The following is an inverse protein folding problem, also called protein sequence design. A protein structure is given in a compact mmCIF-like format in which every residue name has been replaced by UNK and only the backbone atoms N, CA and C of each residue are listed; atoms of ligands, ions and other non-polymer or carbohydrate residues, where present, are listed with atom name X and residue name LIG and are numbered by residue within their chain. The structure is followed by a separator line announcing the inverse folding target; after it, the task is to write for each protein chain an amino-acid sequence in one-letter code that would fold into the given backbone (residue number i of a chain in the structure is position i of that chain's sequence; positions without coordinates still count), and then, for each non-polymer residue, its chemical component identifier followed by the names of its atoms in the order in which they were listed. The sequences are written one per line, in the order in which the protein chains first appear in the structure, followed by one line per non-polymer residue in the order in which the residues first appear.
data_IF_738524369225
#
_entry.id   IF_738524369225
#
_cell.length_a   1.000
_cell.length_b   1.000
_cell.length_c   1.000
_cell.angle_alpha   90.00
_cell.angle_beta   90.00
_cell.angle_gamma   90.00
#
_symmetry.space_group_name_H-M   'P 1'
#
loop_
_entity.id
_entity.type
_entity.pdbx_description
1 polymer ?
#
# COMPACT_ATOMS: atom_id res chain seq x y z
N UNK A 1 -5.03 9.75 4.19
CA UNK A 1 -3.65 8.75 4.15
C UNK A 1 -4.43 7.47 2.79
N UNK A 2 -3.31 6.86 2.57
CA UNK A 2 -3.30 5.72 1.37
C UNK A 2 -2.70 4.75 1.97
N UNK A 3 -3.00 3.60 2.49
CA UNK A 3 -1.72 2.60 2.75
C UNK A 3 -2.34 2.22 4.97
N UNK A 4 -1.57 1.42 5.10
CA UNK A 4 -2.02 0.72 6.40
C UNK A 4 -1.75 2.18 7.49
N UNK A 5 -2.69 1.82 8.78
CA UNK A 5 -2.28 2.56 9.34
C UNK A 5 -1.19 3.33 10.33
N UNK A 6 0.17 2.29 10.28
CA UNK A 6 1.20 3.06 10.95
C UNK A 6 1.26 4.73 10.81
N UNK A 7 1.98 4.57 9.23
CA UNK A 7 1.97 5.92 8.98
C UNK A 7 1.04 7.18 8.91
N UNK A 8 -0.10 7.28 8.46
CA UNK A 8 -0.79 8.23 9.18
C UNK A 8 -1.13 8.30 10.78
N UNK A 9 -0.90 6.99 11.74
CA UNK A 9 -0.70 7.48 13.25
C UNK A 9 0.46 8.20 13.79
N UNK A 10 1.63 7.85 12.75
CA UNK A 10 2.96 8.85 13.21
C UNK A 10 2.47 10.23 12.80
N UNK A 11 2.03 10.88 11.59
CA UNK A 11 1.80 12.17 11.29
C UNK A 11 1.04 12.35 12.44
N UNK A 12 -0.50 12.22 12.61
CA UNK A 12 -1.45 12.03 13.38
C UNK A 12 -0.53 12.80 14.99
N UNK A 13 0.18 11.63 15.61
CA UNK A 13 0.52 12.05 17.12
C UNK A 13 1.92 13.19 16.63
N UNK A 14 2.71 13.57 15.35
CA UNK A 14 3.27 14.44 15.36
C UNK A 14 2.58 15.77 15.18
N UNK A 15 1.58 16.08 14.39
CA UNK A 15 0.42 16.96 14.31
C UNK A 15 0.18 17.83 15.57
N UNK A 16 -0.74 16.46 16.66
CA UNK A 16 -1.30 16.45 17.81
C UNK A 16 -0.56 17.38 18.77
N UNK A 17 0.77 16.82 18.76
CA UNK A 17 2.15 16.91 20.17
C UNK A 17 2.74 17.75 19.74
N UNK A 18 3.41 17.78 18.65
CA UNK A 18 4.60 18.73 17.88
C UNK A 18 4.70 20.23 17.98
N UNK A 19 3.45 20.92 17.59
CA UNK A 19 3.23 22.17 17.75
C UNK A 19 3.00 22.80 16.44
N UNK A 20 2.76 21.94 15.19
CA UNK A 20 2.75 22.51 14.13
C UNK A 20 1.09 23.01 13.99
N UNK A 21 1.01 24.31 13.23
CA UNK A 21 0.13 24.84 12.77
C UNK A 21 -0.76 24.37 11.57
N UNK A 22 -1.57 23.00 11.90
CA UNK A 22 -1.93 21.90 10.99
C UNK A 22 -3.72 21.86 11.48
N UNK A 23 -4.17 21.56 10.42
CA UNK A 23 -6.00 21.26 10.45
C UNK A 23 -5.30 19.70 9.62
N UNK A 24 -6.18 18.70 10.18
CA UNK A 24 -6.38 17.35 9.44
C UNK A 24 -7.61 16.49 9.58
N UNK A 25 -7.72 15.67 8.85
CA UNK A 25 -8.99 14.89 8.73
C UNK A 25 -8.57 13.03 8.98
N UNK A 26 -9.15 12.37 9.66
CA UNK A 26 -8.54 11.09 9.48
C UNK A 26 -9.94 10.09 9.10
N UNK A 27 -9.41 9.76 7.68
CA UNK A 27 -10.67 8.83 7.21
C UNK A 27 -10.32 7.66 7.24
N UNK A 28 -10.64 6.67 7.99
CA UNK A 28 -10.04 5.47 8.44
C UNK A 28 -10.26 4.33 6.79
N UNK A 29 -9.60 3.48 6.97
CA UNK A 29 -10.16 1.79 6.17
C UNK A 29 -11.64 1.61 6.71
N UNK A 30 -12.20 1.16 5.11
CA UNK A 30 -13.22 0.42 5.62
C UNK A 30 -13.30 -0.42 6.26
N UNK A 31 -14.43 -0.98 7.49
CA UNK A 31 -14.44 -1.83 8.43
C UNK A 31 -14.14 -3.40 7.59
N UNK A 32 -13.43 -3.91 8.18
CA UNK A 32 -12.75 -5.74 7.77
C UNK A 32 -14.18 -6.65 7.33
N UNK A 33 -15.60 -6.29 8.10
CA UNK A 33 -15.99 -7.19 8.56
C UNK A 33 -17.15 -6.10 7.95
N UNK A 34 -18.10 -5.89 6.94
CA UNK A 34 -19.30 -5.00 7.57
C UNK A 34 -20.73 -5.47 7.79
N UNK A 35 -21.08 -6.49 7.43
CA UNK A 35 -22.12 -7.40 7.89
C UNK A 35 -23.35 -6.66 7.77
N UNK A 36 -23.06 -6.38 6.17
CA UNK A 36 -23.94 -5.56 5.23
C UNK A 36 -24.81 -4.34 5.86
N UNK A 37 -23.96 -3.57 6.49
CA UNK A 37 -23.77 -1.82 7.01
C UNK A 37 -23.39 -1.15 6.16
N UNK A 38 -24.17 -0.17 5.75
CA UNK A 38 -23.57 0.70 4.69
C UNK A 38 -21.86 1.53 5.34
N UNK A 39 -21.17 1.26 4.32
CA UNK A 39 -19.61 1.68 4.41
C UNK A 39 -19.75 3.49 3.83
N UNK A 40 -18.90 4.08 4.02
CA UNK A 40 -18.51 5.90 3.54
C UNK A 40 -17.09 6.18 3.51
N UNK A 41 -17.00 6.62 2.72
CA UNK A 41 -14.94 7.30 2.60
C UNK A 41 -15.48 8.79 2.42
N UNK A 42 -14.54 8.98 2.42
CA UNK A 42 -14.81 10.44 1.81
C UNK A 42 -14.34 10.69 0.30
N UNK A 43 -12.95 9.90 0.15
CA UNK A 43 -13.31 9.89 -1.60
C UNK A 43 -13.10 8.05 -1.75
N UNK A 44 -13.20 7.92 -3.38
CA UNK A 44 -13.38 7.09 -4.13
C UNK A 44 -12.09 7.28 -4.47
N UNK A 45 -10.92 5.83 -4.51
CA UNK A 45 -9.46 5.73 -5.51
C UNK A 45 -9.83 4.74 -6.24
N UNK A 46 -9.52 4.53 -7.66
CA UNK A 46 -9.23 3.35 -8.31
C UNK A 46 -7.87 3.76 -9.30
N UNK A 47 -7.38 2.48 -9.98
CA UNK A 47 -6.40 2.47 -11.05
C UNK A 47 -6.57 1.36 -12.35
N UNK A 48 -6.53 2.72 -13.13
CA UNK A 48 -6.62 1.75 -14.38
C UNK A 48 -4.68 1.36 -14.94
N UNK A 49 -4.74 -0.16 -14.88
CA UNK A 49 -3.85 -0.39 -15.45
C UNK A 49 -3.60 -1.57 -15.87
N UNK A 50 -2.48 -1.89 -16.86
CA UNK A 50 -2.70 -2.91 -17.68
C UNK A 50 -1.82 -2.30 -19.38
N UNK A 51 -1.73 -3.14 -19.94
CA UNK A 51 -1.42 -2.91 -21.79
C UNK A 51 -2.31 -2.10 -22.12
N UNK A 52 -3.74 -2.31 -22.22
CA UNK A 52 -4.62 -1.40 -22.88
C UNK A 52 -4.87 -0.27 -22.03
N UNK A 53 -4.17 0.15 -20.93
CA UNK A 53 -4.82 1.25 -19.62
C UNK A 53 -4.66 2.59 -20.26
N UNK A 54 -3.85 2.92 -21.08
CA UNK A 54 -3.93 4.36 -21.82
C UNK A 54 -4.92 4.55 -23.15
N UNK A 55 -5.18 3.35 -23.92
CA UNK A 55 -6.38 3.27 -24.48
C UNK A 55 -7.84 3.97 -24.30
N UNK A 56 -7.47 3.38 -22.53
CA UNK A 56 -8.89 3.23 -22.15
C UNK A 56 -9.08 4.78 -21.56
N UNK A 57 -7.90 5.40 -21.12
CA UNK A 57 -7.69 6.59 -20.69
C UNK A 57 -8.17 7.48 -21.21
N UNK A 58 -7.28 7.40 -22.87
CA UNK A 58 -7.68 8.55 -23.78
C UNK A 58 -9.30 8.40 -24.47
N UNK A 59 -9.79 7.44 -24.34
CA UNK A 59 -11.37 7.30 -24.80
C UNK A 59 -12.29 7.83 -24.12
N UNK A 60 -11.89 7.77 -22.20
CA UNK A 60 -12.67 8.40 -21.12
C UNK A 60 -12.54 10.05 -21.37
N UNK A 61 -11.28 9.95 -22.15
CA UNK A 61 -10.76 11.71 -21.40
C UNK A 61 -11.62 12.06 -23.05
N UNK A 62 -11.69 11.42 -24.11
CA UNK A 62 -12.25 12.09 -25.65
C UNK A 62 -11.31 12.43 -26.62
N UNK A 63 -10.27 12.25 -26.09
CA UNK A 63 -9.07 11.99 -26.69
C UNK A 63 -7.61 12.11 -26.20
N UNK A 64 -6.42 12.43 -26.91
CA UNK A 64 -4.89 12.49 -26.46
C UNK A 64 -4.48 12.68 -24.49
N UNK A 65 -4.32 11.96 -24.04
CA UNK A 65 -3.45 12.44 -22.99
C UNK A 65 -2.22 12.64 -22.50
N UNK A 66 -1.39 12.96 -22.35
CA UNK A 66 0.04 13.17 -21.89
C UNK A 66 0.11 12.46 -20.56
N UNK A 67 1.41 11.60 -21.03
CA UNK A 67 2.08 10.80 -19.90
C UNK A 67 3.07 11.25 -19.38
N UNK A 68 2.52 12.29 -18.62
CA UNK A 68 3.47 13.05 -17.20
C UNK A 68 4.97 11.76 -16.87
N UNK A 69 5.58 12.48 -15.86
CA UNK A 69 6.59 11.57 -15.34
C UNK A 69 5.95 11.09 -14.12
N UNK A 70 6.13 10.24 -13.51
CA UNK A 70 6.09 9.40 -12.72
C UNK A 70 5.83 9.64 -11.55
N UNK A 71 4.99 9.36 -10.61
CA UNK A 71 3.85 10.06 -9.42
C UNK A 71 3.72 11.66 -9.85
N UNK A 72 3.81 12.24 -11.30
CA UNK A 72 3.24 13.62 -11.78
C UNK A 72 1.61 13.02 -11.61
N UNK A 73 1.08 14.73 -10.58
CA UNK A 73 -0.60 14.66 -11.07
C UNK A 73 -1.13 15.50 -11.85
N UNK A 74 -2.24 15.28 -12.30
CA UNK A 74 -3.20 16.00 -13.30
C UNK A 74 -4.53 15.78 -13.07
N UNK A 75 -5.46 16.35 -14.18
CA UNK A 75 -6.35 16.38 -13.78
C UNK A 75 -7.53 15.57 -14.89
N UNK A 76 -8.65 15.17 -15.46
CA UNK A 76 -9.38 14.57 -16.07
C UNK A 76 -10.29 14.97 -16.13
N UNK A 77 -11.63 14.65 -17.53
CA UNK A 77 -13.20 14.93 -17.12
C UNK A 77 -13.64 13.20 -17.78
N UNK A 78 -14.40 12.72 -16.54
CA UNK A 78 -15.05 11.87 -16.63
C UNK A 78 -16.13 11.58 -16.53
N UNK A 79 -17.20 11.24 -17.46
CA UNK A 79 -18.97 11.48 -17.45
C UNK A 79 -19.25 12.53 -17.09
N UNK A 80 -18.78 13.94 -17.28
CA UNK A 80 -18.64 14.97 -16.81
C UNK A 80 -18.60 15.36 -14.98
N UNK A 81 -17.36 14.60 -14.95
CA UNK A 81 -17.69 14.81 -13.03
C UNK A 81 -15.72 15.23 -13.72
N UNK A 82 -15.13 16.35 -12.92
CA UNK A 82 -13.36 16.34 -12.61
C UNK A 82 -13.21 15.28 -11.61
N UNK A 83 -12.32 14.67 -12.42
CA UNK A 83 -11.14 13.25 -11.56
C UNK A 83 -9.66 13.79 -11.46
N UNK A 84 -9.29 13.94 -10.43
CA UNK A 84 -8.17 13.75 -10.14
C UNK A 84 -6.98 12.45 -10.36
N UNK A 85 -5.68 13.22 -10.99
CA UNK A 85 -5.40 11.77 -11.76
C UNK A 85 -3.97 11.90 -11.13
N UNK A 86 -2.48 10.84 -10.75
CA UNK A 86 -1.64 10.28 -10.80
C UNK A 86 -1.20 9.35 -11.28
N UNK A 87 -0.01 9.48 -12.21
CA UNK A 87 0.87 8.85 -12.73
C UNK A 87 0.95 7.31 -12.30
N UNK A 88 0.79 6.62 -12.69
CA UNK A 88 1.25 5.27 -11.66
C UNK A 88 1.53 3.63 -12.47
N UNK A 89 2.39 2.81 -12.10
CA UNK A 89 2.63 1.53 -13.18
C UNK A 89 2.62 0.38 -12.12
N UNK A 90 1.36 -0.05 -11.66
CA UNK A 90 1.29 -1.29 -10.71
C UNK A 90 1.20 -2.38 -11.17
N UNK A 91 0.97 -2.56 -12.32
CA UNK A 91 1.13 -4.09 -13.54
C UNK A 91 2.24 -3.89 -14.29
N UNK A 92 3.47 -3.56 -14.71
CA UNK A 92 4.15 -3.55 -15.94
C UNK A 92 4.11 -2.42 -16.83
N UNK A 93 3.20 -1.75 -16.47
CA UNK A 93 2.50 -0.92 -18.24
C UNK A 93 2.53 0.51 -17.55
N UNK A 94 2.62 1.59 -17.93
CA UNK A 94 2.15 3.17 -17.81
C UNK A 94 0.11 3.14 -16.96
N UNK A 95 -0.14 3.60 -16.29
CA UNK A 95 -1.76 3.48 -16.08
C UNK A 95 -1.51 4.87 -15.30
N UNK A 96 -2.91 4.89 -14.59
CA UNK A 96 -3.75 5.77 -14.03
C UNK A 96 -3.78 6.00 -12.76
N UNK A 97 -3.19 6.06 -11.20
CA UNK A 97 -4.53 6.29 -10.12
C UNK A 97 -5.63 7.42 -10.75
N UNK A 98 -6.97 7.11 -10.12
CA UNK A 98 -7.76 8.61 -10.17
C UNK A 98 -8.31 8.35 -8.84
N UNK A 99 -9.26 9.97 -8.71
CA UNK A 99 -9.78 9.47 -6.85
C UNK A 99 -10.64 10.67 -7.24
N UNK A 100 -11.69 10.84 -6.62
CA UNK A 100 -12.99 11.89 -6.53
C UNK A 100 -14.05 11.69 -4.99
N UNK A 101 -14.62 12.88 -4.91
CA UNK A 101 -15.69 12.26 -3.92
C UNK A 101 -16.80 11.59 -4.14
N UNK A 102 -16.50 10.94 -2.68
CA UNK A 102 -17.43 9.25 -2.85
C UNK A 102 -18.90 9.10 -3.09
N UNK A 103 -18.90 9.81 -3.49
CA UNK A 103 -20.60 10.20 -4.37
C UNK A 103 -19.99 9.92 -5.85
N UNK A 104 -19.51 10.05 -6.03
CA UNK A 104 -19.42 9.74 -7.79
C UNK A 104 -18.61 8.32 -8.03
N UNK A 105 -18.47 7.36 -7.11
CA UNK A 105 -17.79 6.40 -6.79
C UNK A 105 -18.74 5.52 -8.10
N UNK A 106 -19.94 5.01 -8.15
CA UNK A 106 -20.60 4.45 -8.83
C UNK A 106 -20.36 5.22 -10.78
N UNK A 107 -20.80 6.19 -10.81
CA UNK A 107 -20.74 7.11 -12.15
C UNK A 107 -19.69 6.84 -12.79
N UNK A 108 -18.36 7.07 -12.14
CA UNK A 108 -17.16 6.64 -12.76
C UNK A 108 -16.52 5.02 -12.50
N UNK A 109 -16.72 4.33 -11.99
CA UNK A 109 -16.83 3.25 -12.11
C UNK A 109 -17.32 2.59 -13.50
N UNK A 110 -18.48 2.90 -13.14
CA UNK A 110 -19.75 2.09 -14.57
C UNK A 110 -18.94 2.76 -15.72
N UNK A 111 -18.50 4.19 -16.07
CA UNK A 111 -18.10 4.84 -16.77
C UNK A 111 -16.73 4.23 -17.89
N UNK A 112 -15.92 3.75 -16.59
CA UNK A 112 -14.44 3.32 -16.66
C UNK A 112 -14.98 1.79 -17.71
N UNK A 113 -15.76 0.93 -17.54
CA UNK A 113 -15.91 -0.64 -17.23
C UNK A 113 -16.60 -0.34 -18.70
N UNK A 114 -17.46 0.62 -19.21
CA UNK A 114 -18.12 0.93 -20.21
C UNK A 114 -17.06 1.27 -21.43
N UNK A 115 -15.98 2.23 -20.65
CA UNK A 115 -15.45 2.29 -22.03
C UNK A 115 -14.44 1.44 -22.17
N UNK A 116 -13.68 0.71 -21.26
CA UNK A 116 -12.75 -0.40 -21.47
C UNK A 116 -13.48 -1.33 -22.22
N UNK A 117 -14.96 -1.94 -22.06
CA UNK A 117 -15.09 -3.22 -22.60
C UNK A 117 -14.44 -3.47 -24.35
N UNK A 118 -14.39 -2.70 -24.98
CA UNK A 118 -13.67 -3.09 -26.18
C UNK A 118 -12.34 -3.43 -26.37
N UNK A 119 -11.90 -2.81 -24.64
CA UNK A 119 -10.17 -3.48 -24.51
C UNK A 119 -9.98 -4.25 -23.98
N UNK A 120 -11.27 -5.18 -23.46
CA UNK A 120 -10.76 -6.10 -22.44
C UNK A 120 -10.98 -5.81 -21.38
N UNK A 121 -11.33 -4.79 -20.24
CA UNK A 121 -11.09 -4.74 -18.98
C UNK A 121 -11.82 -5.36 -18.43
N UNK A 122 -11.28 -5.47 -17.15
CA UNK A 122 -11.85 -6.29 -16.15
C UNK A 122 -11.76 -6.01 -15.26
N UNK A 123 -12.75 -5.54 -14.12
CA UNK A 123 -13.00 -5.30 -12.38
C UNK A 123 -11.74 -6.41 -11.36
N UNK A 124 -10.91 -6.01 -10.87
CA UNK A 124 -9.91 -6.85 -10.09
C UNK A 124 -10.90 -6.63 -8.30
N UNK A 125 -11.21 -7.69 -7.96
CA UNK A 125 -11.60 -7.77 -6.87
C UNK A 125 -10.86 -7.98 -5.17
N UNK A 126 -11.62 -7.87 -4.34
CA UNK A 126 -10.20 -7.95 -3.28
C UNK A 126 -8.96 -8.84 -3.11
N UNK A 127 -9.66 -10.39 -3.68
CA UNK A 127 -8.61 -11.45 -3.62
C UNK A 127 -7.51 -11.45 -4.37
N UNK A 128 -7.85 -11.10 -5.82
CA UNK A 128 -6.61 -11.03 -6.63
C UNK A 128 -5.53 -9.35 -6.53
N UNK A 129 -6.70 -8.27 -5.73
CA UNK A 129 -5.92 -7.02 -5.67
C UNK A 129 -4.72 -7.45 -5.20
N UNK A 130 -4.50 -8.19 -3.91
CA UNK A 130 -3.43 -8.42 -3.09
C UNK A 130 -2.54 -8.45 -3.31
N UNK A 131 -2.25 -9.89 -4.33
CA UNK A 131 -1.21 -10.72 -4.93
C UNK A 131 -0.54 -9.34 -5.92
N UNK A 132 -0.87 -8.28 -6.58
CA UNK A 132 -0.11 -7.28 -7.43
C UNK A 132 0.85 -7.36 -6.73
N UNK A 133 1.18 -6.70 -5.83
CA UNK A 133 2.58 -6.48 -5.05
C UNK A 133 3.48 -7.20 -5.17
N UNK A 134 3.58 -8.50 -5.12
CA UNK A 134 4.09 -10.11 -5.35
C UNK A 134 5.18 -9.39 -6.52
N UNK A 135 4.38 -9.05 -7.96
CA UNK A 135 4.86 -8.63 -9.21
C UNK A 135 5.36 -7.34 -8.98
N UNK A 136 5.09 -6.96 -8.67
CA UNK A 136 5.53 -5.19 -8.80
C UNK A 136 6.40 -4.69 -7.72
N UNK A 137 6.55 -5.30 -6.94
CA UNK A 137 7.73 -5.26 -5.65
C UNK A 137 7.75 -4.42 -4.74
N UNK A 138 6.86 -3.87 -4.03
CA UNK A 138 6.68 -3.71 -2.97
C UNK A 138 6.18 -4.17 -1.86
N UNK A 139 6.61 -3.77 -0.66
CA UNK A 139 6.39 -4.44 0.50
C UNK A 139 5.81 -3.67 1.29
N UNK A 140 4.61 -4.34 1.53
CA UNK A 140 3.61 -3.18 2.11
C UNK A 140 3.30 -3.71 3.82
N UNK A 141 4.07 -4.48 4.10
CA UNK A 141 3.81 -4.58 5.68
C UNK A 141 5.10 -4.85 6.61
N UNK A 142 5.56 -3.77 5.82
CA UNK A 142 6.84 -3.97 7.48
C UNK A 142 6.38 -3.43 9.22
N UNK A 143 7.23 -4.00 9.87
CA UNK A 143 6.80 -3.88 11.28
C UNK A 143 6.94 -2.21 11.83
N UNK A 144 5.97 -1.89 11.96
CA UNK A 144 6.00 -0.62 12.98
C UNK A 144 7.67 -0.25 13.99
N UNK A 145 8.43 -0.26 13.86
CA UNK A 145 9.49 -0.29 14.65
C UNK A 145 9.39 0.96 15.72
N UNK A 146 8.75 0.69 16.51
CA UNK A 146 8.30 1.73 17.84
C UNK A 146 8.06 1.00 19.32
N UNK A 147 8.52 -0.12 19.22
CA UNK A 147 8.26 -0.81 20.47
C UNK A 147 9.33 -0.74 21.52
N UNK A 148 10.00 -0.08 21.33
CA UNK A 148 11.73 -0.33 22.05
C UNK A 148 11.93 0.61 22.82
N UNK A 149 12.48 1.41 21.59
CA UNK A 149 13.53 2.74 22.12
C UNK A 149 12.69 3.25 22.93
N UNK A 150 13.17 4.57 23.85
CA UNK A 150 12.60 5.39 24.73
C UNK A 150 12.62 6.62 23.84
N UNK A 151 12.87 6.89 22.96
CA UNK A 151 12.73 8.19 22.30
C UNK A 151 11.16 7.99 21.61
N UNK A 152 10.58 7.12 21.71
CA UNK A 152 9.33 6.58 20.62
C UNK A 152 8.30 6.03 22.50
N UNK A 153 8.83 6.52 23.23
CA UNK A 153 7.63 6.25 24.16
C UNK A 153 6.58 6.84 24.27
N UNK A 154 6.40 8.02 24.36
CA UNK A 154 5.85 9.20 24.24
C UNK A 154 4.50 8.62 23.01
N UNK A 155 5.19 8.26 21.83
CA UNK A 155 4.13 7.89 20.41
C UNK A 155 3.41 6.88 21.18
N UNK A 156 4.51 5.57 21.82
CA UNK A 156 3.32 4.83 22.39
C UNK A 156 2.32 4.90 23.58
N UNK A 157 2.97 5.57 24.57
CA UNK A 157 1.64 6.29 25.53
C UNK A 157 0.30 7.42 24.30
N UNK A 158 0.67 7.49 23.72
CA UNK A 158 -0.26 8.45 22.73
C UNK A 158 -1.55 7.09 22.09
N UNK A 159 -0.50 6.40 21.73
CA UNK A 159 -1.62 5.11 20.37
C UNK A 159 -2.15 4.48 21.36
N UNK A 160 -3.49 4.17 20.88
CA UNK A 160 -4.72 3.41 21.43
C UNK A 160 -4.52 1.89 21.62
N UNK A 161 -4.76 1.46 22.83
CA UNK A 161 -4.73 0.07 22.97
C UNK A 161 -5.28 -1.01 21.78
N UNK A 162 -6.22 -0.42 20.95
CA UNK A 162 -6.83 -1.12 19.73
C UNK A 162 -5.80 -0.33 18.48
N UNK A 163 -5.05 -0.04 18.13
CA UNK A 163 -4.34 0.73 17.34
C UNK A 163 -3.91 -0.68 16.42
N UNK A 164 -3.58 -0.35 15.39
CA UNK A 164 -3.06 -1.04 14.41
C UNK A 164 -1.89 -2.09 15.04
N UNK A 165 -0.68 -1.40 15.80
CA UNK A 165 0.53 -1.29 16.42
C UNK A 165 0.12 -2.61 17.62
N UNK A 166 -0.92 -1.96 18.22
CA UNK A 166 -1.31 -3.03 19.57
C UNK A 166 -1.78 -4.07 19.22
N UNK A 167 -2.68 -4.55 17.89
CA UNK A 167 -3.28 -5.58 18.09
C UNK A 167 -2.82 -6.23 16.62
N UNK A 168 -2.17 -6.18 16.02
CA UNK A 168 -1.65 -6.35 14.53
C UNK A 168 -0.28 -7.73 15.21
N UNK A 169 -0.59 -8.86 14.59
CA UNK A 169 0.27 -10.24 14.42
C UNK A 169 1.43 -10.12 14.17
N UNK A 170 2.25 -10.38 14.18
CA UNK A 170 3.78 -11.38 13.09
C UNK A 170 3.65 -12.68 13.48
N UNK A 171 3.51 -13.01 12.16
CA UNK A 171 3.48 -14.27 11.33
C UNK A 171 4.21 -14.82 10.63
N UNK A 172 4.64 -16.22 10.46
CA UNK A 172 6.17 -16.41 9.87
C UNK A 172 6.89 -17.47 10.29
N UNK A 173 8.18 -17.68 10.15
CA UNK A 173 8.58 -19.35 10.80
C UNK A 173 9.95 -18.42 11.45
N UNK A 174 10.19 -16.94 11.38
CA UNK A 174 11.08 -16.50 12.10
C UNK A 174 11.05 -15.65 13.52
N UNK A 175 11.83 -16.44 14.18
CA UNK A 175 11.56 -16.40 15.76
C UNK A 175 13.05 -15.64 16.50
N UNK A 176 12.44 -14.22 16.99
CA UNK A 176 13.23 -13.96 18.05
C UNK A 176 12.84 -13.63 19.40
N UNK A 177 13.46 -13.80 20.39
CA UNK A 177 13.18 -13.06 21.83
C UNK A 177 13.19 -11.66 21.72
N UNK A 178 13.89 -11.19 20.76
CA UNK A 178 13.87 -9.36 20.47
C UNK A 178 12.91 -8.86 19.70
N UNK A 179 12.19 -7.89 19.54
CA UNK A 179 11.33 -7.42 18.93
C UNK A 179 12.29 -6.41 17.86
N UNK A 180 13.52 -5.84 18.57
CA UNK A 180 14.00 -4.96 16.74
C UNK A 180 14.88 -6.06 16.04
N UNK A 181 14.67 -7.30 16.04
CA UNK A 181 15.06 -7.96 15.07
C UNK A 181 14.39 -8.40 13.67
N UNK A 182 13.30 -7.85 13.97
CA UNK A 182 11.66 -7.62 13.03
C UNK A 182 11.96 -6.18 12.32
N UNK A 183 12.74 -5.19 12.82
CA UNK A 183 12.84 -4.29 12.30
C UNK A 183 13.67 -3.75 11.13
N UNK A 184 13.42 -3.37 10.09
CA UNK A 184 13.59 -3.31 8.84
C UNK A 184 14.08 -1.59 8.10
N UNK A 185 15.01 -0.83 8.27
CA UNK A 185 15.49 0.19 7.68
C UNK A 185 15.38 0.44 6.35
N UNK A 186 15.48 1.70 5.67
CA UNK A 186 15.18 2.21 4.74
C UNK A 186 15.74 1.60 3.48
N UNK A 187 17.22 1.18 3.58
CA UNK A 187 17.71 0.25 2.68
C UNK A 187 17.40 -1.05 2.00
N UNK A 188 16.91 -1.50 3.27
CA UNK A 188 16.44 -2.73 3.05
C UNK A 188 14.75 -3.06 2.52
N UNK A 189 14.55 -2.66 2.79
CA UNK A 189 13.03 -2.44 1.45
C UNK A 189 12.99 -1.20 0.42
N UNK A 190 14.49 -1.13 -0.26
CA UNK A 190 14.67 -0.69 -1.27
C UNK A 190 13.99 0.93 -1.67
N UNK A 191 14.01 1.45 -0.13
CA UNK A 191 13.56 3.01 -0.46
C UNK A 191 15.13 3.67 0.14
N UNK A 192 16.30 3.46 0.08
CA UNK A 192 17.40 4.00 0.33
C UNK A 192 17.66 4.92 -0.79
N UNK A 193 17.28 5.17 -2.12
CA UNK A 193 17.34 6.15 -3.47
C UNK A 193 16.35 7.46 -2.53
N UNK A 194 15.66 6.96 -1.99
CA UNK A 194 14.66 7.94 -1.41
C UNK A 194 15.06 9.29 -0.22
N UNK A 195 16.46 8.38 0.61
CA UNK A 195 17.03 9.14 1.82
C UNK A 195 18.04 10.20 0.95
N UNK A 196 17.51 11.38 1.36
CA UNK A 196 18.13 12.52 0.81
C UNK A 196 18.48 13.44 2.46
N UNK A 197 19.68 13.76 2.07
CA UNK A 197 20.42 14.49 3.74
C UNK A 197 20.18 15.81 3.27
N UNK A 198 19.62 16.55 2.68
CA UNK A 198 19.23 17.87 2.52
C UNK A 198 18.11 18.80 3.29
N UNK A 199 17.68 18.34 4.33
CA UNK A 199 16.95 18.90 5.53
C UNK A 199 16.83 17.95 6.36
N UNK A 200 16.29 18.75 7.73
CA UNK A 200 16.15 17.76 8.86
C UNK A 200 15.14 17.21 8.92
N UNK A 201 15.13 15.87 9.88
CA UNK A 201 13.98 15.20 9.42
C UNK A 201 14.57 13.52 10.74
N UNK A 202 13.49 13.24 11.52
CA UNK A 202 13.58 12.49 12.27
C UNK A 202 14.55 11.15 11.63
N UNK A 203 15.29 10.82 13.13
CA UNK A 203 16.07 9.68 12.50
C UNK A 203 17.35 9.86 11.40
N UNK A 204 17.42 11.42 10.81
CA UNK A 204 18.45 11.83 10.35
C UNK A 204 19.70 11.10 10.61
N UNK A 205 20.23 11.42 11.99
CA UNK A 205 21.49 10.73 12.20
C UNK A 205 22.08 9.49 12.76
N UNK A 206 20.93 8.84 12.74
CA UNK A 206 20.72 7.23 12.81
C UNK A 206 20.84 6.86 11.15
N UNK A 207 20.40 7.30 10.16
CA UNK A 207 20.90 7.23 8.90
C UNK A 207 22.34 7.26 8.50
N UNK A 208 22.17 8.35 8.99
CA UNK A 208 23.86 8.89 8.22
C UNK A 208 24.99 7.97 8.83
N UNK A 209 24.70 7.02 10.34
CA UNK A 209 25.67 6.31 10.61
C UNK A 209 25.37 5.12 10.15
N UNK A 210 24.51 4.74 8.80
CA UNK A 210 24.50 2.99 8.22
C UNK A 210 25.53 3.70 7.13
N UNK A 211 26.21 2.18 6.82
CA UNK A 211 27.03 2.06 5.42
C UNK A 211 25.79 1.01 4.62
N UNK A 212 24.83 1.97 3.59
CA UNK A 212 24.34 1.29 2.74
C UNK A 212 25.17 0.11 1.86
N UNK A 213 26.52 -0.04 1.83
CA UNK A 213 26.90 -1.35 1.32
C UNK A 213 26.70 -2.85 1.73
N UNK A 214 26.38 -2.22 3.11
CA UNK A 214 26.28 -3.66 4.24
C UNK A 214 25.03 -3.87 4.31
N UNK A 215 24.17 -3.16 4.21
CA UNK A 215 22.57 -3.76 4.28
C UNK A 215 22.24 -4.38 3.41
N UNK A 216 20.74 -4.99 4.04
CA UNK A 216 19.91 -6.12 3.10
C UNK A 216 19.02 -5.38 2.16
N UNK A 217 18.79 -6.86 1.13
CA UNK A 217 18.46 -5.80 -0.32
C UNK A 217 17.10 -6.56 -0.37
N UNK A 218 16.54 -6.08 -1.03
CA UNK A 218 15.01 -6.33 -1.27
C UNK A 218 15.08 -7.53 -2.28
N UNK A 219 14.52 -8.68 -2.43
CA UNK A 219 14.60 -9.58 -3.93
C UNK A 219 13.47 -9.80 -3.52
N UNK A 220 13.14 -10.73 -4.67
CA UNK A 220 12.12 -11.51 -4.96
C UNK A 220 12.16 -13.34 -5.03
N UNK A 221 11.87 -14.19 -4.03
CA UNK A 221 11.99 -15.14 -4.20
C UNK A 221 11.14 -16.14 -4.75
N UNK A 222 11.53 -16.66 -5.91
CA UNK A 222 10.68 -17.44 -6.34
C UNK A 222 10.62 -19.16 -5.88
N UNK A 223 9.52 -19.06 -5.47
CA UNK A 223 9.15 -20.42 -4.68
C UNK A 223 9.58 -21.49 -6.07
N UNK A 224 9.72 -23.11 -4.90
CA UNK A 224 9.55 -24.44 -5.81
C UNK A 224 8.81 -24.69 -6.28
N UNK A 225 8.34 -25.34 -7.68
CA UNK A 225 7.13 -25.92 -7.56
C UNK A 225 6.59 -27.18 -7.54
N UNK A 226 7.64 -28.31 -6.95
CA UNK A 226 7.55 -29.40 -6.50
C UNK A 226 7.13 -29.07 -4.97
N UNK A 227 7.89 -28.16 -4.44
CA UNK A 227 7.66 -28.18 -2.84
C UNK A 227 6.34 -27.58 -3.08
N UNK A 228 6.20 -26.39 -3.39
CA UNK A 228 4.81 -25.83 -3.84
C UNK A 228 3.53 -26.79 -3.54
N UNK A 229 3.65 -27.58 -4.45
CA UNK A 229 2.62 -29.21 -5.11
C UNK A 229 2.57 -29.60 -3.84
N UNK A 230 3.67 -30.06 -3.05
CA UNK A 230 3.60 -30.78 -1.78
C UNK A 230 2.94 -30.40 -0.73
N UNK A 231 2.99 -28.77 -0.29
CA UNK A 231 1.99 -27.97 0.85
C UNK A 231 0.42 -28.02 0.31
N UNK A 232 0.41 -27.71 -1.23
CA UNK A 232 -1.18 -27.79 -1.64
C UNK A 232 -1.49 -29.31 -1.54
N UNK A 233 -0.52 -30.37 -1.70
CA UNK A 233 -1.25 -31.65 -1.82
C UNK A 233 -1.78 -32.35 -0.56
N UNK A 234 -1.03 -31.57 0.63
CA UNK A 234 -1.28 -31.99 1.72
C UNK A 234 -2.78 -32.49 2.68
N UNK A 235 -3.59 -31.34 2.06
CA UNK A 235 -4.90 -31.27 2.69
C UNK A 235 -5.33 -32.95 2.40
N UNK A 236 -5.15 -33.52 0.83
CA UNK A 236 -5.59 -34.90 1.29
C UNK A 236 -4.93 -35.70 1.37
N UNK A 237 -3.67 -35.51 1.87
CA UNK A 237 -2.66 -36.89 2.42
C UNK A 237 -3.35 -36.77 3.82
N UNK A 238 -3.69 -38.02 4.30
CA UNK A 238 -4.51 -38.35 5.65
C UNK A 238 -3.25 -39.05 7.14
N UNK A 239 -2.02 -39.15 6.07
CA UNK A 239 -0.69 -40.06 6.63
C UNK A 239 0.42 -39.45 7.22
N UNK A 240 0.91 -38.39 6.22
CA UNK A 240 1.78 -37.26 5.86
C UNK A 240 1.44 -36.33 6.75
N UNK A 241 2.94 -35.74 6.81
CA UNK A 241 2.17 -34.44 8.04
C UNK A 241 1.94 -33.20 7.34
N UNK A 242 0.74 -32.73 8.46
CA UNK A 242 0.34 -31.78 8.31
C UNK A 242 0.38 -30.85 7.99
N UNK A 243 0.24 -29.84 6.95
CA UNK A 243 0.87 -28.14 6.84
C UNK A 243 0.25 -27.49 6.86
N UNK A 244 0.69 -26.61 7.91
CA UNK A 244 -1.09 -25.02 7.70
C UNK A 244 -0.61 -24.25 6.71
N UNK A 245 -1.87 -23.75 6.51
CA UNK A 245 -2.29 -23.38 5.60
C UNK A 245 -2.94 -21.74 6.70
N UNK A 246 -2.39 -20.84 6.34
CA UNK A 246 -2.44 -19.56 6.51
C UNK A 246 -3.10 -18.90 5.89
#
# INVERSE_FOLDING_TARGET
YVGRAPGANWLQFHAETGGYDVEFRYDDRSPSRPYGQAVHRDYYRFQIQGPNAWAIIEKLAGGPVEQVKFFHMGEMTIAGEKVRTLRHGMAGAPGLEIWGPYEQHGKIRDAILEAGREFGIEPCGSRAYSSNTLESGWIPSPLPAIYSSEAERAYREWLPANSYEAINALAGSFVSENIEDYYLNPWELGYGSFVKFDHDFIGRDALEKLDPETQRKKVTLAWNDEDLTKVLASVLDREGPGYQFF
#
